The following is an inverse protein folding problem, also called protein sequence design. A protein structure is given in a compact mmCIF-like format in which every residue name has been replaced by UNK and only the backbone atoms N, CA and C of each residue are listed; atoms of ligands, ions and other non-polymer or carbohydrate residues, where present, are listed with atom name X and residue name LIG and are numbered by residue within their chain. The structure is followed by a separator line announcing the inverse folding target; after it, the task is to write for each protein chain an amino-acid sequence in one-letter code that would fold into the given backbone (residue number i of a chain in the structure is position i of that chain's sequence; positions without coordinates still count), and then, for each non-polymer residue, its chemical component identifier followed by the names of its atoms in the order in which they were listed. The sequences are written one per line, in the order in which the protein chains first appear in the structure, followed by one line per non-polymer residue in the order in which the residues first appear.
data_IF_548736546650
#
_entry.id   IF_548736546650
#
_cell.length_a   1.000
_cell.length_b   1.000
_cell.length_c   1.000
_cell.angle_alpha   90.00
_cell.angle_beta   90.00
_cell.angle_gamma   90.00
#
_symmetry.space_group_name_H-M   'P 1'
#
loop_
_entity.id
_entity.type
_entity.pdbx_description
1 polymer ?
#
# COMPACT_ATOMS: atom_id res chain seq x y z
N UNK A 1 6.48 -3.18 5.05
CA UNK A 1 5.01 -3.88 4.72
C UNK A 1 4.60 -4.41 3.83
N UNK A 2 3.71 -5.08 3.28
CA UNK A 2 3.07 -5.43 2.08
C UNK A 2 2.05 -6.21 1.87
N UNK A 3 0.99 -6.11 1.70
CA UNK A 3 -0.51 -6.59 1.99
C UNK A 3 -1.71 -6.60 0.29
N UNK A 4 -2.40 -7.24 0.32
CA UNK A 4 -3.24 -7.48 -0.49
C UNK A 4 -5.06 -7.08 0.10
N UNK A 5 -5.43 -6.38 -0.50
CA UNK A 5 -7.14 -6.06 -0.78
C UNK A 5 -7.48 -8.04 -0.61
N UNK A 6 -8.56 -7.86 -0.37
CA UNK A 6 -9.38 -9.46 -0.39
C UNK A 6 -9.64 -10.11 -1.86
N UNK A 7 -9.76 -8.98 -2.82
CA UNK A 7 -10.14 -9.31 -3.71
C UNK A 7 -8.35 -9.42 -4.27
N UNK A 8 -7.19 -8.97 -4.05
CA UNK A 8 -6.29 -9.24 -4.93
C UNK A 8 -5.75 -7.83 -5.83
N UNK A 9 -7.09 -7.08 -6.19
CA UNK A 9 -6.67 -6.39 -7.12
C UNK A 9 -5.68 -4.70 -6.71
N UNK A 10 -5.75 -4.73 -5.29
CA UNK A 10 -5.18 -3.67 -4.95
C UNK A 10 -3.77 -4.59 -3.98
N UNK A 11 -2.75 -4.29 -4.01
CA UNK A 11 -1.75 -4.32 -3.00
C UNK A 11 -1.37 -2.48 -2.56
N UNK A 12 -1.22 -2.82 -1.19
CA UNK A 12 -0.45 -1.82 -0.30
C UNK A 12 1.01 -1.96 0.03
N UNK A 13 1.39 -0.93 -0.22
CA UNK A 13 3.24 -0.96 0.00
C UNK A 13 3.32 0.09 0.91
N UNK A 14 4.08 -0.28 2.45
CA UNK A 14 4.33 0.44 3.34
C UNK A 14 6.17 1.12 2.67
N UNK A 15 5.52 2.23 2.45
CA UNK A 15 7.23 3.07 1.75
C UNK A 15 7.61 3.76 3.19
N UNK A 16 8.74 3.33 3.82
CA UNK A 16 9.32 3.55 5.17
C UNK A 16 10.24 4.94 5.07
N UNK A 17 11.17 4.99 4.22
CA UNK A 17 11.42 5.96 4.08
C UNK A 17 10.64 7.44 3.19
N UNK A 18 9.74 7.32 2.86
CA UNK A 18 8.96 8.40 2.12
C UNK A 18 7.62 8.78 3.60
N UNK A 19 7.59 8.32 4.48
CA UNK A 19 6.24 8.14 5.34
C UNK A 19 5.07 7.90 4.87
N UNK A 20 4.58 7.13 3.76
CA UNK A 20 4.14 7.04 3.16
C UNK A 20 3.02 5.57 2.47
N UNK A 21 2.44 5.21 2.36
CA UNK A 21 1.69 4.07 1.43
C UNK A 21 1.51 4.14 -0.07
N UNK A 22 1.57 3.20 -0.87
CA UNK A 22 1.44 3.35 -1.98
C UNK A 22 0.16 2.50 -2.14
N UNK A 23 -1.24 3.06 -2.50
CA UNK A 23 -1.86 2.01 -3.10
C UNK A 23 -1.74 1.40 -4.81
N UNK A 24 -1.22 0.24 -5.48
CA UNK A 24 -0.94 -0.41 -6.58
C UNK A 24 -1.67 -1.22 -6.90
N UNK A 25 -2.34 -0.62 -8.22
CA UNK A 25 -3.16 -1.67 -9.19
C UNK A 25 -2.42 -3.16 -9.42
N UNK A 26 -2.90 -4.33 -9.16
CA UNK A 26 -2.23 -5.29 -9.55
C UNK A 26 -2.23 -5.90 -10.88
N UNK A 27 -3.61 -5.76 -11.68
CA UNK A 27 -3.18 -5.91 -13.01
C UNK A 27 -2.21 -5.21 -14.21
N UNK A 28 -2.50 -3.69 -14.28
CA UNK A 28 -1.81 -2.87 -14.16
C UNK A 28 -0.13 -2.53 -14.14
N UNK A 29 -0.21 -3.09 -12.52
CA UNK A 29 1.38 -2.84 -12.10
C UNK A 29 1.74 -1.26 -11.78
N UNK A 30 0.48 -0.78 -11.79
CA UNK A 30 0.71 0.91 -11.44
C UNK A 30 0.45 1.10 -10.31
N UNK A 31 1.19 2.04 -9.46
CA UNK A 31 0.24 2.86 -8.34
C UNK A 31 -0.33 3.97 -8.85
N UNK A 32 -1.70 3.35 -8.22
CA UNK A 32 -2.85 4.45 -8.59
C UNK A 32 -2.96 5.59 -7.77
N UNK A 33 -2.93 5.38 -6.11
CA UNK A 33 -3.10 6.28 -5.06
C UNK A 33 -1.70 5.94 -4.32
N UNK A 34 -1.23 7.06 -3.60
CA UNK A 34 -0.72 7.43 -2.39
C UNK A 34 -1.01 7.98 -1.24
N UNK A 35 -0.98 7.12 0.34
CA UNK A 35 -1.67 7.60 1.45
C UNK A 35 -0.55 8.21 2.36
N UNK A 36 -0.45 9.16 2.89
CA UNK A 36 0.27 10.12 3.86
C UNK A 36 0.17 8.93 5.46
N UNK A 37 0.91 7.88 5.69
CA UNK A 37 0.96 7.23 6.87
C UNK A 37 1.59 7.15 7.76
N UNK A 38 2.52 8.69 8.14
CA UNK A 38 3.55 8.90 9.25
C UNK A 38 4.29 8.39 8.97
N UNK A 39 5.54 8.49 10.19
CA UNK A 39 6.98 8.31 10.12
C UNK A 39 7.89 6.93 9.79
N UNK A 40 8.14 6.42 8.92
CA UNK A 40 8.71 5.38 9.18
C UNK A 40 7.31 3.73 8.59
N UNK A 41 6.12 3.74 7.58
CA UNK A 41 5.45 2.67 7.87
C UNK A 41 6.08 1.76 7.65
N UNK A 42 5.69 0.73 8.77
CA UNK A 42 6.90 -0.94 7.96
C UNK A 42 5.56 -1.80 8.25
N UNK A 43 4.00 -2.11 8.66
CA UNK A 43 2.89 -3.08 8.93
C UNK A 43 1.66 -2.01 8.33
N UNK A 44 1.42 -3.19 7.29
CA UNK A 44 -0.03 -2.38 7.00
C UNK A 44 -1.11 -4.02 7.31
N UNK A 45 -2.69 -3.45 8.11
CA UNK A 45 -3.25 -3.83 8.11
C UNK A 45 -5.06 -3.52 7.36
N UNK A 46 -5.25 -4.25 6.79
CA UNK A 46 -6.72 -3.89 5.59
C UNK A 46 -7.96 -4.57 6.49
N UNK A 47 -9.23 -4.05 7.04
CA UNK A 47 -10.30 -4.49 7.09
C UNK A 47 -11.39 -4.30 5.55
N UNK A 48 -11.85 -4.95 5.14
CA UNK A 48 -11.85 -4.72 3.96
C UNK A 48 -13.36 -5.73 3.95
#
# INVERSE_FOLDING_TARGET
GLTLDRSGQRLFVANGLSDDVSVVDTATRKAVKTIRAGRVPHSIAIED
#
